data_IF_372776013558
#
_entry.id   IF_372776013558
#
_cell.length_a   1.000
_cell.length_b   1.000
_cell.length_c   1.000
_cell.angle_alpha   90.00
_cell.angle_beta   90.00
_cell.angle_gamma   90.00
#
_symmetry.space_group_name_H-M   'P 1'
#
loop_
_entity.id
_entity.type
_entity.pdbx_description
1 polymer ?
#
# COMPACT_ATOMS: atom_id res chain seq x y z
N UNK A 1 -3.43 -18.02 12.62
CA UNK A 1 -3.93 -17.14 12.18
C UNK A 1 -3.49 -15.93 12.80
N UNK A 2 -3.14 -14.76 12.21
CA UNK A 2 -2.61 -13.34 12.87
C UNK A 2 -3.68 -13.08 13.56
N UNK A 3 -3.83 -12.47 14.77
CA UNK A 3 -4.82 -11.63 15.26
C UNK A 3 -5.01 -9.67 14.90
N UNK A 4 -4.54 -9.86 13.93
CA UNK A 4 -4.24 -8.05 13.51
C UNK A 4 -4.53 -8.07 11.82
N UNK A 5 -4.74 -7.00 11.34
CA UNK A 5 -4.60 -6.95 9.71
C UNK A 5 -3.22 -5.99 9.59
N UNK A 6 -2.75 -6.24 8.65
CA UNK A 6 -1.35 -5.57 8.07
C UNK A 6 -1.66 -4.85 6.35
N UNK A 7 -0.77 -3.42 6.96
CA UNK A 7 -0.84 -2.18 5.92
C UNK A 7 0.55 -2.99 5.04
N UNK A 8 0.71 -3.10 3.94
CA UNK A 8 1.71 -3.11 3.74
C UNK A 8 2.06 -1.43 1.99
N UNK A 9 2.65 -1.05 2.69
CA UNK A 9 2.84 0.56 1.64
C UNK A 9 4.29 0.02 0.30
N UNK A 10 3.79 -0.07 -0.89
CA UNK A 10 4.74 -0.35 -1.99
C UNK A 10 4.49 1.16 -2.73
N UNK A 11 5.78 1.65 -2.93
CA UNK A 11 5.76 2.60 -3.94
C UNK A 11 5.92 2.30 -5.25
N UNK A 12 4.77 2.87 -6.18
CA UNK A 12 5.04 2.73 -8.37
C UNK A 12 6.15 3.20 -8.87
N UNK A 13 6.95 4.53 -8.01
CA UNK A 13 7.85 4.70 -8.86
C UNK A 13 9.08 5.20 -8.56
N UNK A 14 9.80 3.73 -7.21
CA UNK A 14 10.73 3.93 -6.84
C UNK A 14 11.28 2.62 -8.17
N UNK A 15 12.49 3.74 -8.92
CA UNK A 15 13.34 3.28 -9.23
C UNK A 15 13.68 1.79 -9.35
N UNK A 16 13.89 1.05 -10.37
CA UNK A 16 14.05 -0.72 -10.00
C UNK A 16 15.23 -0.87 -9.44
N UNK A 17 16.14 -0.09 -9.47
CA UNK A 17 17.03 -0.30 -8.57
C UNK A 17 17.49 0.66 -7.18
N UNK A 18 16.46 1.63 -6.62
CA UNK A 18 16.47 2.25 -5.72
C UNK A 18 15.97 1.65 -4.65
N UNK A 19 16.91 1.87 -3.36
CA UNK A 19 16.65 1.25 -2.24
C UNK A 19 15.51 0.99 -1.43
N UNK A 20 14.59 2.14 -2.10
CA UNK A 20 13.32 1.93 -1.59
C UNK A 20 12.13 1.00 -2.31
N UNK A 21 13.05 1.03 -3.91
CA UNK A 21 12.01 0.14 -4.76
C UNK A 21 12.59 -2.21 -4.23
N UNK A 22 13.66 -2.03 -3.85
CA UNK A 22 14.29 -3.23 -2.88
C UNK A 22 13.82 -3.53 -1.81
N UNK A 23 13.82 -2.77 -1.05
CA UNK A 23 13.00 -2.46 -0.25
C UNK A 23 11.34 -3.03 0.26
N UNK A 24 10.07 -2.19 -1.09
CA UNK A 24 9.46 -2.53 -1.14
C UNK A 24 9.02 -4.20 -1.70
N UNK A 25 10.39 -4.78 -2.60
CA UNK A 25 10.57 -5.76 -3.65
C UNK A 25 10.78 -7.16 -2.43
N UNK A 26 11.57 -6.74 -1.30
CA UNK A 26 11.49 -7.68 -0.03
C UNK A 26 10.83 -8.06 1.02
N UNK A 27 9.69 -6.44 1.05
CA UNK A 27 9.06 -6.88 1.88
C UNK A 27 7.61 -7.43 1.56
N UNK A 28 7.25 -7.66 0.15
CA UNK A 28 6.70 -8.05 -0.07
C UNK A 28 7.01 -9.72 -0.46
N UNK A 29 8.13 -10.40 -0.69
CA UNK A 29 8.69 -11.17 -0.64
C UNK A 29 8.89 -12.09 0.57
N UNK A 30 8.88 -11.33 2.16
CA UNK A 30 9.15 -11.80 3.03
C UNK A 30 7.63 -12.18 3.12
N UNK A 31 6.35 -11.29 3.03
CA UNK A 31 4.89 -11.62 3.12
C UNK A 31 4.44 -12.79 2.60
N UNK A 32 5.55 -12.91 1.19
CA UNK A 32 4.90 -14.22 0.25
C UNK A 32 4.97 -15.06 0.75
N UNK A 33 6.43 -15.07 1.82
CA UNK A 33 6.86 -16.42 2.65
C UNK A 33 6.35 -16.08 3.66
N UNK A 34 5.52 -15.80 4.18
CA UNK A 34 5.29 -15.32 5.71
C UNK A 34 3.81 -16.32 5.26
N UNK A 35 2.81 -16.97 6.42
CA UNK A 35 1.67 -17.48 5.95
C UNK A 35 0.69 -15.92 6.32
N UNK A 36 0.97 -15.38 5.84
CA UNK A 36 0.34 -13.63 5.57
C UNK A 36 -0.54 -14.13 4.91
N UNK A 37 -2.22 -14.14 4.36
CA UNK A 37 -3.40 -14.06 3.67
C UNK A 37 -3.26 -12.56 2.85
N UNK A 38 -3.08 -12.15 2.12
CA UNK A 38 -3.17 -11.13 1.67
C UNK A 38 -4.80 -10.78 0.60
N UNK A 39 -5.66 -9.65 1.52
CA UNK A 39 -6.98 -9.93 1.27
C UNK A 39 -7.30 -8.82 0.05
N UNK A 40 -6.59 -7.84 0.43
CA UNK A 40 -6.68 -6.63 -0.91
C UNK A 40 -5.81 -5.99 -1.32
N UNK A 41 -5.74 -5.81 -2.69
CA UNK A 41 -4.59 -4.72 -3.63
C UNK A 41 -5.47 -3.42 -3.56
N UNK A 42 -5.10 -2.16 -2.87
CA UNK A 42 -5.39 -0.85 -3.54
C UNK A 42 -4.04 -0.26 -4.27
N UNK A 43 -5.12 0.38 -5.47
CA UNK A 43 -3.50 1.26 -6.41
C UNK A 43 -4.52 2.35 -6.95
N UNK A 44 -3.58 3.53 -7.21
CA UNK A 44 -4.24 4.30 -7.99
C UNK A 44 -4.64 4.33 -9.69
N UNK A 45 -5.36 5.02 -9.87
CA UNK A 45 -6.10 5.14 -11.36
C UNK A 45 -5.02 5.47 -12.36
N UNK A 46 -3.88 4.65 -12.44
CA UNK A 46 -3.03 4.78 -13.54
C UNK A 46 -2.36 3.52 -13.99
N UNK A 47 -1.47 3.12 -15.33
CA UNK A 47 -1.68 2.26 -15.72
C UNK A 47 -0.39 1.52 -15.47
N UNK A 48 0.36 2.51 -15.12
CA UNK A 48 2.01 1.89 -14.37
C UNK A 48 1.31 1.26 -13.10
N UNK A 49 0.69 1.67 -12.12
CA UNK A 49 0.10 0.89 -11.18
C UNK A 49 -0.34 -0.56 -11.12
N UNK A 50 -1.49 -0.70 -12.33
CA UNK A 50 -2.28 -1.91 -13.04
C UNK A 50 -1.12 -2.91 -13.16
N UNK A 51 -0.20 -2.62 -13.53
CA UNK A 51 1.11 -3.30 -14.30
C UNK A 51 1.88 -3.76 -12.82
N UNK A 52 2.37 -3.03 -11.85
CA UNK A 52 3.14 -3.17 -10.59
C UNK A 52 2.08 -4.41 -10.11
N UNK A 53 0.66 -3.88 -9.95
CA UNK A 53 -0.26 -5.01 -9.03
C UNK A 53 0.23 -6.60 -9.81
N UNK A 54 -0.77 -5.93 -11.11
CA UNK A 54 -0.37 -7.83 -11.70
C UNK A 54 0.69 -8.37 -11.14
N UNK A 55 2.09 -7.63 -11.62
CA UNK A 55 3.21 -8.22 -11.29
C UNK A 55 3.94 -8.61 -9.74
N UNK A 56 3.03 -8.23 -8.79
CA UNK A 56 3.27 -8.34 -7.41
C UNK A 56 2.54 -9.37 -7.15
N UNK A 57 1.01 -9.67 -7.59
CA UNK A 57 0.41 -10.65 -7.78
C UNK A 57 1.02 -11.84 -8.35
N UNK A 58 1.56 -11.79 -9.46
CA UNK A 58 2.38 -13.11 -10.12
C UNK A 58 3.39 -13.61 -8.63
N UNK A 59 4.26 -12.61 -8.58
CA UNK A 59 5.23 -13.02 -7.27
C UNK A 59 4.36 -13.13 -6.16
N UNK A 60 3.84 -13.00 -5.46
CA UNK A 60 3.16 -13.42 -4.76
C UNK A 60 2.64 -14.62 -5.02
N UNK A 61 2.31 -15.09 -5.53
CA UNK A 61 1.24 -16.56 -6.08
C UNK A 61 0.02 -16.11 -5.06
N UNK A 62 -0.30 -15.47 -4.47
CA UNK A 62 -1.47 -15.28 -3.32
C UNK A 62 -2.22 -14.64 -4.27
N UNK A 63 -3.51 -15.15 -4.79
CA UNK A 63 -4.66 -14.52 -5.63
C UNK A 63 -5.38 -13.08 -4.17
N UNK A 64 -5.72 -11.83 -3.80
CA UNK A 64 -6.37 -11.08 -3.13
C UNK A 64 -8.02 -11.51 -3.48
N UNK A 65 -8.44 -11.54 -2.55
CA UNK A 65 -10.13 -11.68 -2.25
C UNK A 65 -10.32 -10.02 -3.33
N UNK A 66 -9.61 -9.10 -3.27
CA UNK A 66 -10.30 -8.08 -4.29
C UNK A 66 -8.95 -7.11 -3.88
N UNK A 67 -9.54 -6.13 -5.58
CA UNK A 67 -8.37 -5.07 -6.02
C UNK A 67 -9.66 -4.03 -6.53
N UNK A 68 -8.75 -2.84 -5.27
CA UNK A 68 -9.28 -1.88 -5.63
C UNK A 68 -8.61 -0.44 -6.33
N UNK A 69 -9.81 0.27 -7.31
CA UNK A 69 -8.53 1.36 -7.40
C UNK A 69 -9.65 2.56 -7.29
N UNK A 70 -8.41 3.46 -6.46
CA UNK A 70 -9.01 4.79 -5.89
C UNK A 70 -8.31 5.98 -6.13
N UNK A 71 -8.54 6.71 -7.34
CA UNK A 71 -7.95 8.04 -7.95
C UNK A 71 -7.30 8.77 -6.42
N UNK A 72 -8.04 8.81 -5.81
CA UNK A 72 -7.60 9.45 -4.26
C UNK A 72 -5.99 9.00 -3.96
N UNK A 73 -5.81 8.16 -4.56
CA UNK A 73 -4.36 8.08 -4.01
C UNK A 73 -3.28 8.54 -4.86
N UNK A 74 -3.43 9.20 -5.73
CA UNK A 74 -2.70 10.02 -6.84
C UNK A 74 -2.80 10.81 -6.40
N UNK A 75 -4.03 11.64 -5.70
CA UNK A 75 -4.08 13.39 -5.74
C UNK A 75 -3.77 13.07 -4.21
N UNK A 76 -3.03 14.46 -3.92
CA UNK A 76 -2.39 14.80 -2.93
C UNK A 76 -2.90 15.32 -1.66
N UNK A 77 -4.03 16.15 -1.82
CA UNK A 77 -4.96 17.09 -1.15
C UNK A 77 -6.47 15.56 -0.66
N UNK A 78 -7.04 14.44 -1.33
CA UNK A 78 -7.46 13.76 -0.35
C UNK A 78 -7.06 12.59 0.14
N UNK A 79 -5.43 12.04 -0.07
CA UNK A 79 -4.96 11.33 0.60
C UNK A 79 -5.06 10.66 1.61
N UNK A 80 -5.86 12.05 2.61
CA UNK A 80 -6.00 11.48 4.30
C UNK A 80 -7.32 11.05 4.22
N UNK A 81 -8.24 11.59 3.64
CA UNK A 81 -9.25 10.78 3.33
C UNK A 81 -9.12 9.58 3.07
N UNK A 82 -9.17 9.16 2.03
CA UNK A 82 -8.43 8.06 1.48
C UNK A 82 -8.14 6.74 2.50
N UNK A 83 -7.06 7.38 3.45
CA UNK A 83 -6.52 6.57 4.37
C UNK A 83 -8.10 6.32 5.57
N UNK A 84 -8.34 7.28 5.97
CA UNK A 84 -9.24 7.15 6.98
C UNK A 84 -10.78 6.85 6.50
N UNK A 85 -11.43 6.67 4.99
CA UNK A 85 -12.24 6.21 4.91
C UNK A 85 -12.14 4.52 4.03
N UNK A 86 -11.00 4.07 3.76
CA UNK A 86 -10.53 3.32 2.78
C UNK A 86 -10.00 2.02 3.79
N UNK A 87 -8.43 2.45 3.85
CA UNK A 87 -7.59 1.77 4.46
C UNK A 87 -8.36 1.35 5.99
N UNK A 88 -8.49 2.67 7.05
CA UNK A 88 -8.44 2.52 8.42
C UNK A 88 -10.00 1.19 8.88
N UNK A 89 -10.99 1.38 7.82
CA UNK A 89 -11.77 0.37 8.04
C UNK A 89 -11.41 -1.24 8.18
N UNK A 90 -10.63 -1.23 6.76
CA UNK A 90 -10.48 -2.59 6.86
C UNK A 90 -9.06 -3.38 7.35
N UNK A 91 -8.53 -2.28 8.27
CA UNK A 91 -7.26 -2.65 9.00
C UNK A 91 -8.29 -3.27 10.40
N UNK A 92 -9.38 -2.54 10.69
CA UNK A 92 -10.32 -3.05 12.10
C UNK A 92 -10.85 -4.17 11.55
N UNK A 93 -11.13 -4.67 10.40
CA UNK A 93 -11.50 -6.02 10.12
C UNK A 93 -10.46 -6.85 9.69
N UNK A 94 -9.56 -6.13 10.08
CA UNK A 94 -8.51 -7.45 10.18
C UNK A 94 -8.55 -8.02 8.77
N UNK A 95 -8.39 -7.16 7.52
CA UNK A 95 -8.02 -7.00 6.60
C UNK A 95 -6.76 -6.94 6.27
N UNK A 96 -5.43 -7.75 5.61
CA UNK A 96 -4.60 -7.38 4.94
C UNK A 96 -4.23 -7.30 3.89
N UNK A 97 -3.88 -5.56 3.49
CA UNK A 97 -3.67 -4.41 2.53
C UNK A 97 -2.48 -4.12 1.79
N UNK A 98 -2.48 -4.00 0.52
CA UNK A 98 -1.39 -4.23 0.03
C UNK A 98 -1.86 -2.38 -0.31
N UNK A 99 -1.32 -1.16 -0.60
CA UNK A 99 -1.33 -0.05 -1.05
C UNK A 99 -0.02 0.10 -1.84
N UNK A 100 -0.13 0.25 -3.05
CA UNK A 100 0.78 0.23 -4.36
C UNK A 100 0.36 1.73 -4.53
N UNK A 101 1.00 2.35 -4.49
CA UNK A 101 0.96 4.36 -4.56
C UNK A 101 2.66 5.10 -4.98
N UNK A 102 2.18 6.43 -5.66
CA UNK A 102 3.33 6.85 -5.59
C UNK A 102 4.31 6.96 -4.72
N UNK A 103 5.79 7.55 -4.52
CA UNK A 103 6.42 7.63 -3.55
C UNK A 103 5.80 9.03 -3.04
N UNK A 104 5.21 9.92 -3.06
CA UNK A 104 5.37 11.15 -2.90
C UNK A 104 4.03 10.31 -1.74
N UNK A 105 3.11 9.62 -2.09
CA UNK A 105 2.43 9.58 -1.58
C UNK A 105 2.41 8.75 -0.31
N UNK A 106 3.06 7.76 -0.21
CA UNK A 106 3.53 6.48 0.61
C UNK A 106 4.40 7.39 1.76
N UNK A 107 5.60 8.48 1.56
CA UNK A 107 6.42 9.10 2.31
C UNK A 107 5.54 10.30 2.54
N UNK A 108 4.81 11.18 2.46
CA UNK A 108 3.95 11.84 3.07
C UNK A 108 3.01 10.95 4.30
N UNK A 109 2.26 10.09 4.24
CA UNK A 109 2.10 9.12 4.66
C UNK A 109 2.75 9.01 6.04
N UNK A 110 3.75 8.29 5.72
CA UNK A 110 4.67 7.71 6.74
C UNK A 110 5.67 8.87 7.50
N UNK A 111 5.70 10.22 6.80
CA UNK A 111 6.07 11.44 7.66
C UNK A 111 4.73 11.43 8.51
N UNK A 112 3.49 11.55 8.34
CA UNK A 112 2.60 11.89 9.09
C UNK A 112 1.88 11.20 10.73
N UNK A 113 2.31 9.67 10.13
CA UNK A 113 2.73 8.71 11.30
C UNK A 113 3.58 8.62 11.94
N UNK A 114 4.82 8.81 11.80
CA UNK A 114 6.40 9.35 12.53
C UNK A 114 6.25 10.56 13.08
N UNK A 115 5.54 11.36 12.49
CA UNK A 115 5.67 13.24 13.30
C UNK A 115 4.01 13.34 13.36
N UNK A 116 3.11 13.41 14.32
CA UNK A 116 1.52 13.44 13.89
C UNK A 116 2.28 14.89 14.34
N UNK A 117 2.66 15.86 14.95
CA UNK A 117 3.03 17.36 14.70
C UNK A 117 2.96 17.95 13.64
N UNK A 118 3.28 17.30 12.90
CA UNK A 118 3.62 18.17 10.84
C UNK A 118 2.42 17.53 10.84
N UNK A 119 1.48 17.36 11.08
CA UNK A 119 0.05 16.71 10.41
C UNK A 119 -1.39 17.91 10.71
N UNK A 120 -0.89 19.12 11.51
CA UNK A 120 -1.92 20.01 12.06
C UNK A 120 -1.46 21.31 11.71
N UNK A 121 -0.45 21.82 10.88
CA UNK A 121 0.14 22.61 10.35
C UNK A 121 -0.18 23.02 9.10
N UNK A 122 -0.90 22.39 8.62
CA UNK A 122 -1.81 22.84 6.86
C UNK A 122 -2.68 23.06 6.95
#
# INVERSE_FOLDING_TARGET
>A
MSTFGYLLLLTSDALKNSDLGQAAGRLAAAIASSGIQLDIIVIGNNSRESVLADRTLEKLQKLPQEIIVDDRLTDGPTLKEFFEDRIVPMLLQRQSIVVIAPTRAVMTRLSEIANPQRANTG
#
